data_IF_153876579985
#
_entry.id   IF_153876579985
#
_cell.length_a   1.000
_cell.length_b   1.000
_cell.length_c   1.000
_cell.angle_alpha   90.00
_cell.angle_beta   90.00
_cell.angle_gamma   90.00
#
_symmetry.space_group_name_H-M   'P 1'
#
loop_
_entity.id
_entity.type
_entity.pdbx_description
1 polymer ?
#
# COMPACT_ATOMS: atom_id res chain seq x y z
N UNK A 1 -14.56 6.26 -20.98
CA UNK A 1 -13.46 5.83 -20.21
C UNK A 1 -12.39 6.88 -19.92
N UNK A 2 -12.96 7.26 -18.69
CA UNK A 2 -12.68 8.47 -18.29
C UNK A 2 -10.64 8.32 -18.04
N UNK A 3 -9.93 9.03 -18.39
CA UNK A 3 -8.54 8.83 -17.58
C UNK A 3 -8.74 9.56 -16.32
N UNK A 4 -8.40 8.84 -15.12
CA UNK A 4 -8.39 8.84 -13.82
C UNK A 4 -7.90 10.09 -13.82
N UNK A 5 -8.16 11.07 -13.08
CA UNK A 5 -7.11 12.14 -12.87
C UNK A 5 -5.83 11.75 -12.14
N UNK A 6 -4.30 12.04 -12.57
CA UNK A 6 -3.46 11.21 -11.87
C UNK A 6 -3.13 12.19 -10.44
N UNK A 7 -3.95 13.24 -9.97
CA UNK A 7 -4.06 13.28 -8.18
C UNK A 7 -4.76 12.55 -7.60
N UNK A 8 -5.89 12.34 -8.28
CA UNK A 8 -7.38 11.74 -7.81
C UNK A 8 -7.02 10.41 -7.63
N UNK A 9 -6.11 9.76 -8.42
CA UNK A 9 -5.48 8.29 -8.46
C UNK A 9 -4.52 8.15 -7.53
N UNK A 10 -3.57 8.96 -7.03
CA UNK A 10 -2.32 9.38 -5.93
C UNK A 10 -3.07 8.94 -4.67
N UNK A 11 -4.31 10.07 -4.40
CA UNK A 11 -4.81 10.11 -3.36
C UNK A 11 -5.41 9.18 -2.72
N UNK A 12 -6.39 7.78 -3.70
CA UNK A 12 -7.16 7.20 -3.35
C UNK A 12 -5.96 5.98 -3.07
N UNK A 13 -4.97 5.77 -4.17
CA UNK A 13 -3.82 4.93 -3.64
C UNK A 13 -3.11 4.85 -2.44
N UNK A 14 -3.30 6.52 -2.15
CA UNK A 14 -2.55 6.52 -0.25
C UNK A 14 -3.46 5.97 0.58
N UNK A 15 -5.04 6.34 0.14
CA UNK A 15 -5.92 5.85 1.52
C UNK A 15 -6.08 4.30 1.17
N UNK A 16 -6.14 3.63 0.05
CA UNK A 16 -5.77 2.30 0.05
C UNK A 16 -4.41 1.46 0.88
N UNK A 17 -3.45 1.95 0.18
CA UNK A 17 -2.64 1.63 1.05
C UNK A 17 -2.45 1.91 2.74
N UNK A 18 -2.84 3.12 3.71
CA UNK A 18 -3.15 3.38 4.30
C UNK A 18 -4.06 2.15 5.05
N UNK A 19 -4.96 2.07 4.78
CA UNK A 19 -6.08 0.63 5.37
C UNK A 19 -5.69 -0.59 4.91
N UNK A 20 -5.16 -0.72 3.99
CA UNK A 20 -4.14 -2.05 4.04
C UNK A 20 -2.90 -2.16 5.24
N UNK A 21 -2.05 -1.50 4.93
CA UNK A 21 -1.41 -1.30 6.41
C UNK A 21 -1.74 -1.46 7.52
N UNK A 22 -3.20 -0.87 8.23
CA UNK A 22 -3.18 -0.81 9.64
C UNK A 22 -4.09 -2.14 9.73
N UNK A 23 -4.68 -2.53 8.29
CA UNK A 23 -5.02 -3.95 8.53
C UNK A 23 -4.43 -5.13 8.80
N UNK A 24 -3.20 -4.96 7.92
CA UNK A 24 -1.86 -6.23 7.86
C UNK A 24 -1.15 -6.11 9.16
N UNK A 25 -1.09 -5.10 9.39
CA UNK A 25 -0.01 -4.77 10.58
C UNK A 25 -0.48 -3.65 11.69
N UNK A 26 -1.13 -3.68 12.67
CA UNK A 26 -1.96 -2.49 13.44
C UNK A 26 -0.54 -2.06 14.16
N UNK A 27 -0.16 -2.93 14.76
CA UNK A 27 1.42 -2.08 15.81
C UNK A 27 2.76 -2.06 14.65
N UNK A 28 2.49 -1.74 13.80
CA UNK A 28 4.09 -1.68 12.44
C UNK A 28 4.81 -0.57 13.04
N UNK A 29 6.06 -0.66 13.37
CA UNK A 29 7.09 0.56 13.02
C UNK A 29 7.82 0.71 11.76
N UNK A 30 8.41 2.31 11.63
CA UNK A 30 9.35 1.95 10.68
C UNK A 30 8.91 1.65 9.23
N UNK A 31 7.56 1.53 8.91
CA UNK A 31 6.84 1.15 7.62
C UNK A 31 7.54 1.75 6.55
N UNK A 32 8.50 0.88 5.91
CA UNK A 32 9.22 1.23 4.52
C UNK A 32 8.21 0.84 3.21
N UNK A 33 8.04 2.03 2.11
CA UNK A 33 7.76 1.02 0.93
C UNK A 33 8.60 1.93 -0.17
N UNK A 34 9.39 0.70 -1.44
CA UNK A 34 10.39 0.89 -2.25
C UNK A 34 9.57 1.41 -3.05
N UNK A 35 7.96 0.98 -4.19
CA UNK A 35 7.38 1.72 -4.61
C UNK A 35 6.18 1.27 -4.88
N UNK A 36 5.11 1.83 -5.67
CA UNK A 36 3.77 1.97 -5.54
C UNK A 36 3.65 1.63 -7.16
N UNK A 37 2.98 1.32 -7.47
CA UNK A 37 2.40 1.33 -8.85
C UNK A 37 0.58 1.35 -8.88
N UNK A 38 0.26 2.28 -9.60
CA UNK A 38 -1.52 2.76 -9.80
C UNK A 38 -1.89 2.44 -10.48
N UNK A 39 -3.13 1.57 -10.81
CA UNK A 39 -3.49 1.34 -12.15
C UNK A 39 -4.99 1.88 -11.87
N UNK A 40 -6.02 1.96 -12.86
CA UNK A 40 -7.79 2.06 -12.72
C UNK A 40 -7.77 1.02 -11.79
N UNK A 41 -7.64 -0.25 -11.92
CA UNK A 41 -8.04 -1.08 -11.54
C UNK A 41 -8.07 -1.84 -10.09
N UNK A 42 -6.53 -1.53 -9.96
CA UNK A 42 -5.32 -2.13 -8.54
C UNK A 42 -4.41 -1.16 -8.24
N UNK A 43 -4.03 -0.81 -6.86
CA UNK A 43 -2.62 -1.08 -6.69
C UNK A 43 -1.92 -1.89 -6.23
N UNK A 44 -0.47 -1.95 -6.29
CA UNK A 44 0.50 -2.79 -6.46
C UNK A 44 1.55 -1.54 -5.51
N UNK A 45 1.58 -2.38 -4.26
CA UNK A 45 2.70 -2.23 -3.44
C UNK A 45 4.21 -3.25 -3.91
N UNK A 46 5.17 -2.33 -4.37
CA UNK A 46 6.71 -3.84 -4.59
C UNK A 46 7.50 -2.86 -3.34
N UNK A 47 7.51 -4.37 -2.51
CA UNK A 47 8.64 -3.83 -1.69
C UNK A 47 8.15 -3.54 0.02
N UNK A 48 7.25 -3.93 0.56
CA UNK A 48 7.23 -3.38 1.92
C UNK A 48 8.10 -4.20 2.97
N UNK A 49 8.46 -3.21 3.81
CA UNK A 49 9.27 -3.88 5.26
C UNK A 49 8.65 -3.07 5.73
N UNK A 50 8.45 -3.61 7.55
CA UNK A 50 7.88 -3.45 8.46
C UNK A 50 8.50 -3.89 9.89
N UNK A 51 9.12 -3.00 10.93
CA UNK A 51 9.16 -3.60 12.33
C UNK A 51 8.11 -3.83 13.10
N UNK A 52 8.00 -4.87 13.62
CA UNK A 52 6.93 -4.94 14.66
C UNK A 52 7.46 -4.45 16.16
N UNK A 53 6.78 -4.60 17.58
CA UNK A 53 7.26 -4.48 18.57
C UNK A 53 7.99 -5.51 19.26
N UNK A 54 7.85 -6.47 18.99
CA UNK A 54 8.00 -8.14 19.56
C UNK A 54 10.06 -8.09 18.77
N UNK A 55 10.37 -6.84 17.81
CA UNK A 55 11.96 -6.60 17.71
C UNK A 55 11.79 -7.77 16.14
N UNK A 56 10.49 -7.96 15.38
CA UNK A 56 10.49 -8.71 14.29
C UNK A 56 10.40 -7.65 13.28
N UNK A 57 11.04 -8.42 11.94
CA UNK A 57 10.64 -7.17 10.66
C UNK A 57 9.44 -8.21 9.61
N UNK A 58 8.68 -7.85 9.30
CA UNK A 58 8.14 -8.37 8.18
C UNK A 58 8.67 -7.77 6.90
N UNK A 59 8.93 -8.76 5.88
CA UNK A 59 9.11 -7.78 4.36
C UNK A 59 8.48 -8.77 3.71
N UNK A 60 7.49 -7.89 2.49
CA UNK A 60 6.83 -8.60 1.80
C UNK A 60 7.20 -7.87 0.25
N UNK A 61 7.59 -8.51 -0.77
CA UNK A 61 8.14 -8.44 -1.97
C UNK A 61 6.83 -8.09 -3.20
N UNK A 62 5.59 -7.89 -2.59
CA UNK A 62 4.83 -7.61 -3.54
C UNK A 62 3.11 -7.39 -2.45
N UNK A 63 2.56 -6.82 -2.61
CA UNK A 63 0.80 -6.62 -1.91
C UNK A 63 -0.42 -6.21 -3.38
N UNK A 64 -0.87 -6.26 -3.41
CA UNK A 64 -2.00 -6.24 -4.46
C UNK A 64 -3.39 -5.58 -3.91
N UNK A 65 -3.99 -4.71 -3.98
CA UNK A 65 -5.08 -3.88 -3.49
C UNK A 65 -5.67 -3.63 -4.10
N UNK A 66 -7.14 -4.53 -4.53
CA UNK A 66 -8.19 -4.17 -5.38
C UNK A 66 -8.53 -2.90 -5.59
N UNK A 67 -8.64 -1.79 -6.41
CA UNK A 67 -9.97 -0.43 -6.00
C UNK A 67 -11.14 -1.69 -5.67
N UNK A 68 -11.86 -0.98 -5.04
CA UNK A 68 -13.18 -1.34 -4.48
C UNK A 68 -14.36 -0.63 -5.73
N UNK A 69 -14.88 -0.89 -6.27
CA UNK A 69 -15.22 -0.64 -7.19
C UNK A 69 -16.64 0.51 -7.05
#
# INVERSE_FOLDING_TARGET
>A
MGNADPVQLGIETAEALQHALAELLPDAMNVQIATVNASPDQFEVLGLRADLPDGSTVQRSRIVIPRSR
#
